data_IF_203702469577
#
_entry.id   IF_203702469577
#
_cell.length_a   1.000
_cell.length_b   1.000
_cell.length_c   1.000
_cell.angle_alpha   90.00
_cell.angle_beta   90.00
_cell.angle_gamma   90.00
#
_symmetry.space_group_name_H-M   'P 1'
#
loop_
_entity.id
_entity.type
_entity.pdbx_description
1 polymer ?
#
# COMPACT_ATOMS: atom_id res chain seq x y z
N UNK A 1 26.06 0.59 12.64
CA UNK A 1 26.34 -0.81 11.94
C UNK A 1 24.48 -1.18 12.61
N UNK A 2 24.32 -1.46 13.57
CA UNK A 2 23.31 -2.13 14.49
C UNK A 2 21.97 -1.43 13.96
N UNK A 3 21.84 0.16 13.73
CA UNK A 3 20.90 0.87 13.15
C UNK A 3 20.78 0.41 11.52
N UNK A 4 21.61 0.67 11.11
CA UNK A 4 21.69 0.29 9.34
C UNK A 4 20.89 -1.59 9.16
N UNK A 5 21.59 -2.52 10.01
CA UNK A 5 21.13 -3.93 9.70
C UNK A 5 19.43 -3.51 10.43
N UNK A 6 19.39 -3.12 11.41
CA UNK A 6 17.54 -2.85 11.85
C UNK A 6 16.73 -2.60 10.24
N UNK A 7 17.04 -0.89 9.85
CA UNK A 7 16.42 -0.20 8.85
C UNK A 7 16.70 -1.71 7.47
N UNK A 8 17.10 -2.29 7.40
CA UNK A 8 17.42 -3.28 6.48
C UNK A 8 16.15 -4.78 7.01
N UNK A 9 16.43 -5.10 7.80
CA UNK A 9 15.14 -6.52 8.26
C UNK A 9 13.65 -5.57 8.28
N UNK A 10 13.77 -4.48 8.55
CA UNK A 10 12.56 -3.79 8.90
C UNK A 10 12.10 -3.61 7.28
N UNK A 11 13.09 -3.00 6.32
CA UNK A 11 12.20 -3.12 4.48
C UNK A 11 11.98 -4.66 3.98
N UNK A 12 12.98 -5.55 4.36
CA UNK A 12 12.70 -6.91 4.31
C UNK A 12 11.07 -7.52 5.16
N UNK A 13 11.41 -7.28 6.04
CA UNK A 13 9.77 -8.22 7.30
C UNK A 13 8.89 -7.41 6.40
N UNK A 14 8.84 -5.48 6.15
CA UNK A 14 7.64 -4.57 5.67
C UNK A 14 7.21 -5.36 4.41
N UNK A 15 7.97 -5.77 3.75
CA UNK A 15 7.71 -5.74 2.62
C UNK A 15 7.39 -7.69 2.19
N UNK A 16 7.64 -8.33 2.29
CA UNK A 16 7.24 -9.58 2.99
C UNK A 16 6.13 -9.79 3.15
N UNK A 17 5.57 -8.89 4.85
CA UNK A 17 4.17 -8.20 4.94
C UNK A 17 3.00 -7.64 4.65
N UNK A 18 3.56 -7.53 3.58
CA UNK A 18 2.47 -6.97 2.48
C UNK A 18 2.58 -7.99 1.24
N UNK A 19 3.71 -8.44 1.01
CA UNK A 19 3.52 -9.24 0.00
C UNK A 19 2.44 -10.56 -0.03
N UNK A 20 2.75 -11.31 1.32
CA UNK A 20 2.07 -12.50 1.66
C UNK A 20 0.57 -12.24 1.89
N UNK A 21 0.05 -11.90 2.73
CA UNK A 21 -1.53 -11.15 2.98
C UNK A 21 -2.44 -10.86 1.23
N UNK A 22 -1.57 -10.04 0.39
CA UNK A 22 -1.65 -9.50 -1.08
C UNK A 22 -2.18 -10.95 -1.67
N UNK A 23 -1.14 -11.95 -1.62
CA UNK A 23 -0.97 -13.15 -2.52
C UNK A 23 -2.10 -13.98 -1.94
N UNK A 24 -2.07 -14.21 -0.57
CA UNK A 24 -3.27 -15.10 0.20
C UNK A 24 -4.74 -14.45 -0.12
N UNK A 25 -4.55 -12.89 0.21
CA UNK A 25 -6.55 -12.61 -0.56
C UNK A 25 -6.88 -12.65 -1.97
N UNK A 26 -5.85 -12.41 -2.79
CA UNK A 26 -5.68 -12.78 -4.49
C UNK A 26 -6.65 -14.58 -4.32
N UNK A 27 -5.62 -15.16 -3.55
CA UNK A 27 -6.42 -17.06 -3.63
C UNK A 27 -7.54 -16.77 -3.12
N UNK A 28 -7.87 -16.03 -1.39
CA UNK A 28 -9.23 -16.43 -1.10
C UNK A 28 -10.56 -15.46 -1.23
N UNK A 29 -10.02 -14.38 -1.74
CA UNK A 29 -11.30 -13.93 -2.09
C UNK A 29 -10.78 -13.24 -3.44
N UNK A 30 -10.45 -13.53 -4.70
CA UNK A 30 -9.93 -13.21 -6.19
C UNK A 30 -9.97 -11.83 -5.56
N UNK A 31 -8.84 -11.03 -4.84
CA UNK A 31 -8.08 -9.47 -4.83
C UNK A 31 -6.89 -9.12 -6.06
N UNK A 32 -7.20 -8.28 -6.92
CA UNK A 32 -7.97 -7.35 -6.64
C UNK A 32 -9.37 -7.16 -7.50
N UNK A 33 -9.17 -8.22 -8.54
CA UNK A 33 -10.72 -8.27 -9.32
C UNK A 33 -12.00 -8.24 -8.75
N UNK A 34 -12.17 -8.64 -7.75
CA UNK A 34 -13.57 -8.97 -7.04
C UNK A 34 -13.69 -7.25 -6.39
N UNK A 35 -12.73 -6.33 -6.59
CA UNK A 35 -13.49 -5.08 -6.40
C UNK A 35 -13.96 -4.42 -7.61
N UNK A 36 -14.00 -4.98 -8.91
CA UNK A 36 -15.01 -4.41 -10.06
C UNK A 36 -16.11 -5.18 -10.16
N UNK A 37 -16.66 -6.10 -9.37
CA UNK A 37 -17.82 -6.98 -9.31
C UNK A 37 -18.67 -5.70 -8.51
N UNK A 38 -20.21 -6.14 -9.18
CA UNK A 38 -20.94 -5.12 -7.95
C UNK A 38 -20.95 -5.64 -6.56
N UNK A 39 -21.17 -4.12 -5.76
CA UNK A 39 -21.77 -4.55 -4.38
C UNK A 39 -22.03 -5.06 -3.86
N UNK A 40 -23.24 -6.14 -4.65
CA UNK A 40 -23.90 -7.63 -3.73
C UNK A 40 -22.82 -8.72 -3.62
N UNK A 41 -22.21 -8.56 -5.06
CA UNK A 41 -21.50 -9.76 -4.79
C UNK A 41 -20.29 -9.74 -4.10
N UNK A 42 -19.55 -8.33 -3.86
CA UNK A 42 -18.45 -8.49 -3.21
C UNK A 42 -18.86 -8.61 -1.84
N UNK A 43 -20.01 -8.11 -1.27
CA UNK A 43 -20.51 -8.37 -0.21
C UNK A 43 -20.72 -9.85 0.58
N UNK A 44 -21.44 -10.50 -0.50
CA UNK A 44 -22.02 -11.84 -0.15
C UNK A 44 -20.29 -12.78 -0.27
N UNK A 45 -20.05 -12.60 -0.90
CA UNK A 45 -18.25 -13.42 -0.98
C UNK A 45 -17.74 -12.82 0.22
N UNK A 46 -17.12 -11.65 0.29
CA UNK A 46 -17.05 -11.43 1.92
C UNK A 46 -17.23 -11.97 2.90
N UNK A 47 -18.75 -12.28 3.24
CA UNK A 47 -19.09 -12.66 4.21
C UNK A 47 -19.28 -14.23 4.15
N UNK A 48 -18.86 -14.79 2.87
CA UNK A 48 -18.48 -16.36 2.80
C UNK A 48 -17.22 -16.84 3.44
N UNK A 49 -16.55 -15.69 2.91
CA UNK A 49 -14.91 -15.92 3.57
C UNK A 49 -15.07 -15.59 5.01
N UNK A 50 -15.76 -14.94 5.88
CA UNK A 50 -15.93 -15.14 7.35
C UNK A 50 -14.51 -15.10 7.95
N UNK A 51 -14.51 -15.45 9.07
CA UNK A 51 -13.04 -15.30 10.05
C UNK A 51 -11.59 -15.01 8.90
N UNK A 52 -11.37 -16.37 8.84
CA UNK A 52 -9.93 -16.26 7.28
C UNK A 52 -10.22 -15.00 6.87
N UNK A 53 -10.55 -14.67 6.44
CA UNK A 53 -10.42 -13.45 5.53
C UNK A 53 -10.75 -12.29 6.39
N UNK A 54 -11.60 -11.34 7.18
CA UNK A 54 -10.99 -10.72 8.08
C UNK A 54 -9.59 -10.57 8.75
N UNK A 55 -9.14 -11.61 9.30
CA UNK A 55 -7.82 -12.20 9.76
C UNK A 55 -6.36 -11.62 8.58
N UNK A 56 -7.03 -12.28 7.12
CA UNK A 56 -5.72 -11.78 6.45
C UNK A 56 -6.13 -10.35 6.10
N UNK A 57 -7.15 -9.79 5.81
CA UNK A 57 -6.98 -8.24 5.83
C UNK A 57 -6.26 -7.61 6.86
N UNK A 58 -6.81 -7.74 8.29
CA UNK A 58 -6.04 -7.15 9.53
C UNK A 58 -4.59 -7.44 9.27
N UNK A 59 -3.94 -8.70 8.71
CA UNK A 59 -2.45 -8.92 8.58
C UNK A 59 -2.23 -8.11 7.46
N UNK A 60 -2.76 -7.92 6.79
CA UNK A 60 -2.38 -7.24 5.32
C UNK A 60 -2.16 -5.69 5.86
N UNK A 61 -2.82 -4.86 7.02
CA UNK A 61 -2.87 -3.57 7.10
C UNK A 61 -1.58 -3.75 8.04
N UNK A 62 -1.34 -4.24 9.09
CA UNK A 62 -0.42 -3.93 9.89
C UNK A 62 1.03 -4.92 9.59
N UNK A 63 1.04 -5.73 9.02
CA UNK A 63 2.31 -6.65 8.73
C UNK A 63 3.13 -5.56 7.97
N UNK A 64 2.72 -4.31 7.29
CA UNK A 64 3.37 -3.39 6.70
C UNK A 64 4.06 -2.31 7.52
N UNK A 65 3.97 -2.54 9.02
CA UNK A 65 4.13 -1.55 9.79
C UNK A 65 5.99 -1.41 10.60
N UNK A 66 6.47 -2.55 9.73
CA UNK A 66 7.88 -2.79 9.80
C UNK A 66 8.41 -1.17 9.19
N UNK A 67 7.67 -0.92 8.03
CA UNK A 67 8.55 -0.11 7.12
C UNK A 67 8.44 1.58 8.56
N UNK A 68 7.51 1.66 8.95
CA UNK A 68 7.04 3.05 9.92
C UNK A 68 9.07 3.54 10.41
N UNK A 69 9.64 2.25 11.37
CA UNK A 69 10.77 2.57 11.86
C UNK A 69 12.17 2.73 10.57
N UNK A 70 11.46 1.63 9.19
CA UNK A 70 12.65 2.19 8.76
C UNK A 70 12.97 3.30 7.89
N UNK A 71 11.57 4.18 7.55
CA UNK A 71 11.51 5.29 6.86
C UNK A 71 11.82 6.47 7.99
N UNK A 72 11.37 6.55 9.36
CA UNK A 72 12.34 7.24 10.40
C UNK A 72 13.83 7.22 10.44
N UNK A 73 14.23 6.21 10.88
CA UNK A 73 15.67 5.80 10.68
C UNK A 73 16.67 6.10 10.26
N UNK A 74 15.50 5.93 8.77
CA UNK A 74 16.76 6.43 7.81
C UNK A 74 16.56 7.56 7.25
N UNK A 75 15.38 8.63 6.97
CA UNK A 75 15.25 9.72 7.64
C UNK A 75 16.03 10.67 8.23
N UNK A 76 16.37 10.55 9.57
CA UNK A 76 17.28 10.46 10.63
C UNK A 76 19.16 10.73 10.23
N UNK A 77 19.09 9.96 9.38
CA UNK A 77 20.09 9.87 9.13
C UNK A 77 20.64 10.46 7.84
N UNK A 78 19.49 11.13 6.96
CA UNK A 78 19.71 11.35 5.61
C UNK A 78 19.43 12.95 5.98
N UNK A 79 18.72 13.75 6.58
CA UNK A 79 17.92 14.58 6.93
C UNK A 79 18.85 15.61 7.08
N UNK A 80 20.59 15.69 8.17
CA UNK A 80 21.27 16.16 8.33
C UNK A 80 22.06 16.67 7.25
N UNK A 81 22.00 16.31 6.10
CA UNK A 81 22.57 16.10 4.75
C UNK A 81 21.47 16.59 3.50
N UNK A 82 20.73 16.27 3.50
CA UNK A 82 19.56 17.39 2.75
C UNK A 82 18.64 17.49 3.47
N UNK A 83 17.84 19.20 3.25
CA UNK A 83 16.41 19.29 4.27
C UNK A 83 14.99 18.70 3.38
N UNK A 84 15.47 18.15 2.25
CA UNK A 84 13.94 17.82 1.53
C UNK A 84 14.26 15.94 2.43
N UNK A 85 14.69 15.49 2.90
CA UNK A 85 14.79 14.33 3.25
C UNK A 85 13.73 14.43 4.33
N UNK A 86 13.81 15.34 5.19
CA UNK A 86 12.76 15.52 5.99
C UNK A 86 11.53 15.76 5.82
N UNK A 87 11.30 16.02 4.88
CA UNK A 87 9.58 16.16 3.96
C UNK A 87 9.30 14.69 3.23
N UNK A 88 10.63 14.29 2.73
CA UNK A 88 10.16 12.76 2.38
C UNK A 88 9.57 11.83 3.23
N UNK A 89 10.39 11.94 4.54
CA UNK A 89 10.08 10.86 5.88
C UNK A 89 8.55 11.60 6.25
N UNK A 90 8.60 12.24 6.51
CA UNK A 90 6.81 12.30 7.21
C UNK A 90 5.98 12.15 5.84
N UNK A 91 5.72 12.14 4.57
CA UNK A 91 5.14 11.94 3.72
C UNK A 91 4.97 10.44 3.98
N UNK A 92 5.83 9.74 3.32
CA UNK A 92 6.04 8.56 3.58
C UNK A 92 5.46 7.48 4.59
N UNK A 93 5.61 8.55 6.30
CA UNK A 93 5.11 8.07 7.31
C UNK A 93 3.71 7.97 7.34
N UNK A 94 2.82 9.30 7.02
CA UNK A 94 1.37 9.32 6.56
C UNK A 94 0.99 8.64 5.61
N UNK A 95 1.76 8.17 4.55
CA UNK A 95 1.56 7.23 3.18
C UNK A 95 1.16 5.83 3.74
N UNK A 96 1.91 5.58 4.31
CA UNK A 96 2.01 3.97 5.13
C UNK A 96 0.68 4.11 6.62
N UNK A 97 0.33 5.48 7.04
CA UNK A 97 -0.78 5.17 7.89
C UNK A 97 -1.44 5.08 7.07
N UNK A 98 -2.02 6.62 6.34
CA UNK A 98 -3.30 6.25 5.68
C UNK A 98 -3.67 5.04 4.77
N UNK A 99 -2.63 4.59 3.94
CA UNK A 99 -2.49 3.09 3.43
C UNK A 99 -3.12 2.38 4.62
N UNK A 100 -2.75 2.06 5.57
CA UNK A 100 -3.38 1.22 6.70
C UNK A 100 -4.44 1.25 6.78
N UNK A 101 -5.06 2.51 7.46
CA UNK A 101 -6.48 2.98 7.63
C UNK A 101 -7.03 2.75 6.83
N UNK A 102 -6.56 2.97 5.69
CA UNK A 102 -7.73 2.57 4.48
C UNK A 102 -7.88 0.97 4.73
N UNK A 103 -6.82 0.35 4.15
CA UNK A 103 -7.62 -1.27 4.38
C UNK A 103 -7.94 -1.50 5.47
N UNK A 104 -7.71 -1.33 6.97
CA UNK A 104 -8.65 -1.18 8.72
C UNK A 104 -10.21 -1.22 8.05
N UNK A 105 -10.45 -0.73 7.08
CA UNK A 105 -12.23 -0.99 6.70
C UNK A 105 -12.73 -2.38 6.31
N UNK A 106 -11.83 -3.03 5.79
CA UNK A 106 -11.70 -4.16 5.47
C UNK A 106 -12.06 -4.55 6.60
N UNK A 107 -11.46 -4.81 7.77
CA UNK A 107 -11.00 -5.79 8.85
C UNK A 107 -12.48 -5.34 9.94
N UNK A 108 -13.07 -3.98 9.99
CA UNK A 108 -13.62 -3.45 10.99
C UNK A 108 -15.24 -2.64 10.78
N UNK A 109 -15.38 -2.53 9.28
CA UNK A 109 -16.59 -2.13 8.61
C UNK A 109 -16.84 -2.97 7.83
N UNK A 110 -16.64 -3.77 6.36
CA UNK A 110 -17.26 -4.50 6.04
C UNK A 110 -18.05 -5.50 6.16
N UNK A 111 -17.06 -6.51 7.38
CA UNK A 111 -17.60 -7.46 8.30
C UNK A 111 -18.99 -6.98 8.72
N UNK A 112 -19.34 -5.92 8.96
CA UNK A 112 -20.63 -5.05 9.67
C UNK A 112 -21.47 -5.27 8.63
N UNK A 113 -21.00 -4.60 7.47
CA UNK A 113 -21.53 -4.12 6.68
C UNK A 113 -22.25 -5.63 5.22
N UNK A 114 -21.64 -6.41 5.53
CA UNK A 114 -21.91 -7.64 4.89
C UNK A 114 -22.86 -8.78 5.30
N UNK A 115 -22.56 -8.91 6.81
CA UNK A 115 -23.81 -9.32 7.44
C UNK A 115 -25.02 -8.40 7.43
N UNK A 116 -25.03 -7.50 7.84
CA UNK A 116 -26.32 -6.43 7.37
C UNK A 116 -27.05 -7.15 6.21
N UNK A 117 -26.06 -6.94 4.50
CA UNK A 117 -26.33 -7.29 3.54
C UNK A 117 -27.19 -8.81 3.15
N UNK A 118 -26.48 -9.64 3.98
CA UNK A 118 -26.79 -10.89 4.11
C UNK A 118 -28.19 -11.46 4.79
N UNK A 119 -28.20 -10.86 5.98
CA UNK A 119 -29.28 -11.10 7.04
C UNK A 119 -30.31 -9.91 6.99
N UNK A 120 -30.30 -9.20 5.95
CA UNK A 120 -31.42 -8.26 5.74
C UNK A 120 -32.51 -8.55 4.97
N UNK A 121 -33.26 -7.33 5.25
CA UNK A 121 -34.56 -7.16 4.37
C UNK A 121 -34.31 -6.35 3.41
N UNK A 122 -34.86 -6.30 1.97
CA UNK A 122 -34.75 -5.62 0.87
C UNK A 122 -33.91 -3.95 0.87
N UNK A 123 -34.84 -3.37 2.07
CA UNK A 123 -34.33 -1.78 2.54
C UNK A 123 -32.91 -2.16 2.92
N UNK A 124 -32.83 -2.96 3.95
CA UNK A 124 -31.23 -3.30 4.54
C UNK A 124 -29.96 -3.20 3.92
N UNK A 125 -30.34 -4.26 2.54
CA UNK A 125 -29.77 -4.55 1.19
C UNK A 125 -29.39 -3.12 0.94
N UNK A 126 -30.17 -2.43 0.24
CA UNK A 126 -29.72 -0.91 -0.05
C UNK A 126 -28.57 -0.30 0.28
N UNK A 127 -29.45 0.09 1.98
CA UNK A 127 -28.72 0.60 2.42
C UNK A 127 -27.20 0.35 2.65
N UNK A 128 -26.78 -0.99 2.90
CA UNK A 128 -25.62 -1.87 3.19
C UNK A 128 -24.87 -1.61 1.55
N UNK A 129 -25.38 -1.78 0.44
CA UNK A 129 -24.74 -1.38 -0.88
C UNK A 129 -24.01 0.29 -0.63
N UNK A 130 -25.37 1.18 -0.71
CA UNK A 130 -25.16 2.38 -0.50
C UNK A 130 -23.72 2.77 0.66
N UNK A 131 -24.29 2.37 1.73
CA UNK A 131 -22.62 2.60 2.88
C UNK A 131 -21.28 1.91 2.85
N UNK A 132 -21.48 1.13 1.47
CA UNK A 132 -20.27 0.17 1.15
C UNK A 132 -19.75 1.05 0.40
N UNK A 133 -20.40 1.39 -0.75
CA UNK A 133 -20.17 2.33 -1.95
C UNK A 133 -19.16 4.06 -1.20
N UNK A 134 -19.92 4.39 -0.55
CA UNK A 134 -19.46 5.53 0.21
C UNK A 134 -18.17 5.37 1.07
N UNK A 135 -18.02 4.03 1.66
CA UNK A 135 -16.56 3.70 2.37
C UNK A 135 -15.57 3.11 1.80
N UNK A 136 -16.31 2.42 0.50
CA UNK A 136 -15.19 2.12 -0.34
C UNK A 136 -14.64 3.70 -1.26
N UNK A 137 -15.48 4.10 -1.57
CA UNK A 137 -14.62 5.50 -2.45
C UNK A 137 -13.82 6.55 -1.31
N UNK A 138 -14.22 6.58 -0.49
CA UNK A 138 -13.56 7.51 0.29
C UNK A 138 -12.50 6.83 1.32
N UNK A 139 -12.47 5.32 2.19
CA UNK A 139 -11.31 4.79 2.73
C UNK A 139 -10.52 4.10 1.48
N UNK A 140 -11.51 3.63 0.74
CA UNK A 140 -10.15 3.14 -0.53
C UNK A 140 -9.74 4.13 -1.60
N UNK A 141 -10.69 4.48 -2.17
CA UNK A 141 -9.84 4.75 -3.32
C UNK A 141 -9.27 6.75 -3.06
N UNK A 142 -10.02 7.33 -2.26
CA UNK A 142 -9.46 8.68 -1.86
C UNK A 142 -8.05 8.25 -0.54
N UNK A 143 -8.11 8.24 0.62
CA UNK A 143 -7.14 7.46 1.53
C UNK A 143 -6.39 6.52 1.13
N UNK A 144 -6.45 5.12 0.95
CA UNK A 144 -5.62 4.45 0.58
C UNK A 144 -5.10 4.27 -0.69
N UNK A 145 -6.03 4.57 -1.90
CA UNK A 145 -5.17 4.41 -3.19
C UNK A 145 -4.51 5.71 -3.32
N UNK A 146 -5.13 6.57 -3.24
CA UNK A 146 -4.63 8.11 -3.82
C UNK A 146 -3.99 8.26 -3.17
N UNK A 147 -4.33 8.70 -1.53
CA UNK A 147 -3.14 9.74 -0.96
C UNK A 147 -2.28 8.57 -0.55
N UNK A 148 -2.23 7.53 0.18
CA UNK A 148 -1.28 6.19 0.56
C UNK A 148 -0.44 6.03 -0.74
N UNK A 149 -1.17 5.71 -1.42
CA UNK A 149 -0.16 5.45 -2.99
C UNK A 149 0.61 6.82 -3.58
N UNK A 150 0.38 7.77 -3.57
CA UNK A 150 1.23 9.24 -4.11
C UNK A 150 2.20 9.06 -2.74
N UNK A 151 1.76 9.27 -2.15
CA UNK A 151 2.71 9.21 -0.64
C UNK A 151 4.28 8.53 -0.87
N UNK A 152 3.64 7.28 -0.92
CA UNK A 152 4.73 6.58 -1.09
C UNK A 152 5.49 6.08 -2.28
N UNK A 153 4.94 7.08 -3.41
CA UNK A 153 6.08 7.19 -4.78
C UNK A 153 6.35 8.40 -4.43
N UNK A 154 6.38 9.54 -3.97
CA UNK A 154 7.33 10.74 -3.73
C UNK A 154 8.17 9.86 -2.81
N UNK A 155 8.00 8.96 -1.81
CA UNK A 155 8.72 8.99 -0.71
C UNK A 155 10.14 8.34 -1.43
N UNK A 156 9.85 7.00 -2.44
CA UNK A 156 10.32 6.49 -2.81
C UNK A 156 11.50 7.04 -4.09
N UNK A 157 10.77 8.09 -4.86
CA UNK A 157 11.50 9.26 -5.61
C UNK A 157 12.41 10.23 -4.98
N UNK A 158 12.40 10.78 -3.95
CA UNK A 158 12.90 11.30 -2.98
C UNK A 158 14.06 10.44 -2.48
N UNK A 159 13.81 9.43 -1.71
CA UNK A 159 14.49 8.49 -1.09
C UNK A 159 15.71 7.73 -2.20
N UNK A 160 15.35 8.13 -3.36
CA UNK A 160 16.05 7.00 -4.51
C UNK A 160 17.08 8.19 -4.60
N UNK A 161 16.82 9.62 -5.11
CA UNK A 161 17.59 10.91 -5.22
C UNK A 161 18.92 10.67 -4.44
N UNK A 162 17.83 10.73 -2.91
CA UNK A 162 19.28 10.89 -2.28
C UNK A 162 20.23 9.63 -1.90
N UNK A 163 20.11 8.72 -2.36
CA UNK A 163 20.41 7.66 -2.57
C UNK A 163 21.77 8.06 -3.65
N UNK A 164 21.08 8.17 -5.11
CA UNK A 164 21.63 8.13 -5.69
C UNK A 164 22.91 9.57 -5.68
N UNK A 165 22.63 10.90 -4.96
CA UNK A 165 23.36 11.31 -4.88
C UNK A 165 24.90 11.34 -3.91
N UNK A 166 24.49 10.72 -3.10
CA UNK A 166 25.54 9.92 -2.14
C UNK A 166 26.50 8.79 -2.41
N UNK A 167 25.93 8.53 -3.84
CA UNK A 167 26.34 7.00 -4.21
C UNK A 167 26.30 5.61 -3.20
N UNK A 168 25.21 6.22 -2.70
CA UNK A 168 25.34 5.07 -1.25
C UNK A 168 25.19 3.49 -1.52
N UNK A 169 24.14 3.44 -2.98
CA UNK A 169 24.08 2.21 -3.27
C UNK A 169 24.25 2.05 -4.87
N UNK A 170 24.46 1.12 -5.52
CA UNK A 170 24.56 1.05 -7.52
C UNK A 170 23.77 1.95 -7.25
N UNK A 171 23.94 2.54 -8.41
CA UNK A 171 23.19 3.21 -9.53
C UNK A 171 21.60 3.03 -9.97
N UNK A 172 22.23 1.59 -10.59
CA UNK A 172 20.75 0.93 -10.56
C UNK A 172 19.53 0.39 -10.19
N UNK A 173 19.72 0.67 -8.77
CA UNK A 173 18.40 0.58 -7.52
C UNK A 173 17.90 1.81 -7.29
N UNK A 174 18.65 3.35 -7.79
CA UNK A 174 18.09 4.06 -7.46
C UNK A 174 17.21 3.89 -9.08
N UNK A 175 17.54 3.56 -10.28
CA UNK A 175 16.82 3.74 -11.87
C UNK A 175 15.64 2.84 -11.40
N UNK A 176 15.59 1.49 -10.92
CA UNK A 176 14.65 0.54 -10.71
C UNK A 176 13.31 1.53 -9.97
N UNK A 177 14.12 2.28 -8.53
CA UNK A 177 12.89 2.64 -7.95
C UNK A 177 12.13 3.98 -8.51
N UNK A 178 12.85 4.60 -9.40
CA UNK A 178 12.35 6.05 -10.26
C UNK A 178 11.30 4.92 -11.47
N UNK A 179 11.88 3.91 -12.36
CA UNK A 179 10.82 3.35 -13.23
C UNK A 179 9.80 2.60 -11.97
N UNK A 180 9.75 1.91 -11.00
CA UNK A 180 8.60 1.60 -10.18
C UNK A 180 7.70 2.68 -9.85
N UNK A 181 8.01 3.68 -9.35
CA UNK A 181 7.10 4.64 -9.03
C UNK A 181 6.84 5.53 -10.20
N UNK A 182 7.04 6.07 -11.28
CA UNK A 182 6.69 6.37 -12.49
C UNK A 182 5.34 5.46 -13.31
N UNK A 183 5.67 3.80 -13.12
CA UNK A 183 4.68 2.85 -13.45
C UNK A 183 3.67 3.07 -12.06
N UNK A 184 3.86 3.16 -11.14
CA UNK A 184 3.05 2.89 -9.96
C UNK A 184 1.95 4.24 -10.26
N UNK A 185 2.75 5.14 -10.11
CA UNK A 185 1.63 6.62 -10.26
C UNK A 185 0.86 6.65 -11.67
N UNK A 186 0.90 5.77 -12.40
CA UNK A 186 -0.14 5.49 -13.42
C UNK A 186 -1.55 4.33 -13.17
N UNK A 187 -1.47 3.92 -11.86
CA UNK A 187 -2.14 3.11 -11.17
C UNK A 187 -3.73 4.48 -10.61
N UNK A 188 -3.16 5.93 -10.62
CA UNK A 188 -3.85 6.83 -9.90
C UNK A 188 -5.17 6.89 -11.48
N UNK A 189 -4.34 6.10 -13.00
CA UNK A 189 -5.64 6.50 -14.11
C UNK A 189 -6.94 5.28 -13.45
N UNK A 190 -6.88 4.38 -12.96
CA UNK A 190 -8.01 3.53 -12.10
C UNK A 190 -8.93 4.30 -11.19
N UNK A 191 -7.98 5.07 -10.40
CA UNK A 191 -8.71 6.09 -9.23
C UNK A 191 -9.58 7.09 -10.10
N UNK A 192 -9.63 8.10 -10.98
CA UNK A 192 -10.21 8.69 -11.75
C UNK A 192 -11.32 8.06 -12.65
N UNK A 193 -10.82 6.85 -13.16
CA UNK A 193 -12.46 6.22 -14.03
C UNK A 193 -13.57 5.75 -12.84
N UNK A 194 -13.15 5.56 -11.45
CA UNK A 194 -14.73 5.70 -10.79
C UNK A 194 -14.66 6.57 -10.70
N UNK A 195 -14.91 7.94 -11.59
CA UNK A 195 -15.69 9.39 -11.28
C UNK A 195 -15.94 9.95 -12.37
N UNK A 196 -14.88 9.63 -13.37
CA UNK A 196 -14.90 10.05 -14.99
C UNK A 196 -15.78 8.94 -15.63
N UNK A 197 -16.66 9.04 -16.23
CA UNK A 197 -16.40 7.70 -17.43
C UNK A 197 -15.80 7.52 -18.30
N UNK A 198 -15.54 7.02 -18.87
CA UNK A 198 -14.25 6.65 -20.45
C UNK A 198 -13.02 7.19 -20.32
N UNK A 199 -12.42 7.40 -18.92
CA UNK A 199 -11.12 8.08 -18.38
C UNK A 199 -10.43 6.82 -18.87
N UNK A 200 -8.98 6.75 -19.57
CA UNK A 200 -8.05 6.20 -20.27
C UNK A 200 -7.35 5.22 -18.93
N UNK A 201 -7.41 3.77 -18.39
CA UNK A 201 -7.45 3.07 -17.91
C UNK A 201 -5.60 2.64 -17.52
N UNK A 202 -4.79 2.27 -16.95
CA UNK A 202 -3.84 1.64 -17.24
C UNK A 202 -3.93 0.18 -16.20
N UNK A 203 -4.45 -0.50 -16.41
CA UNK A 203 -5.03 -1.74 -15.25
C UNK A 203 -3.94 -2.34 -14.62
N UNK A 204 -2.60 -2.54 -15.59
CA UNK A 204 -1.43 -3.43 -14.77
C UNK A 204 -0.20 -2.53 -14.32
N UNK A 205 -0.87 -0.96 -14.49
CA UNK A 205 0.20 -0.22 -13.57
C UNK A 205 0.79 -0.21 -11.71
N UNK A 206 -1.07 -0.84 -11.42
CA UNK A 206 -0.90 -0.39 -9.90
C UNK A 206 -0.04 -2.21 -9.69
N UNK A 207 -0.21 -3.24 -9.90
CA UNK A 207 0.38 -4.63 -9.61
C UNK A 207 2.03 -4.34 -10.23
N UNK A 208 2.13 -3.42 -11.25
CA UNK A 208 4.02 -3.93 -12.14
C UNK A 208 4.38 -2.82 -10.79
N UNK A 209 3.55 -1.46 -10.67
CA UNK A 209 4.50 -0.51 -9.77
C UNK A 209 4.65 -0.43 -8.65
N UNK A 210 3.90 -1.88 -8.40
CA UNK A 210 4.04 -1.83 -6.13
C UNK A 210 4.52 -3.54 -6.36
N UNK A 211 4.58 -4.07 -7.30
CA UNK A 211 5.97 -5.09 -6.97
C UNK A 211 7.60 -5.01 -7.43
N UNK A 212 7.46 -4.52 -8.38
CA UNK A 212 8.59 -3.43 -8.50
C UNK A 212 9.27 -2.83 -7.05
N UNK A 213 8.24 -2.22 -6.49
CA UNK A 213 8.58 -1.31 -5.33
C UNK A 213 8.63 -2.22 -4.39
N UNK A 214 7.97 -3.42 -3.78
CA UNK A 214 8.27 -4.67 -3.00
C UNK A 214 10.27 -4.98 -3.09
N UNK A 215 10.05 -5.00 -4.68
CA UNK A 215 11.02 -6.10 -4.94
C UNK A 215 12.56 -4.48 -4.42
N UNK A 216 11.92 -3.75 -4.85
CA UNK A 216 13.21 -2.53 -4.51
C UNK A 216 13.44 -2.50 -2.75
N UNK A 217 12.74 -1.91 -2.04
CA UNK A 217 12.33 -2.45 -0.77
C UNK A 217 13.27 -4.08 0.05
N UNK A 218 13.08 -4.67 -0.70
CA UNK A 218 13.78 -5.79 -0.38
C UNK A 218 15.55 -5.97 -0.77
N UNK A 219 15.72 -5.24 -1.93
CA UNK A 219 16.89 -4.99 -2.46
C UNK A 219 17.22 -4.08 -1.73
N UNK A 220 16.87 -2.49 -1.35
CA UNK A 220 18.07 -1.69 -0.55
C UNK A 220 17.82 -2.36 0.80
N UNK A 221 16.99 -3.30 1.16
CA UNK A 221 16.66 -4.31 2.63
C UNK A 221 18.04 -4.79 2.96
N UNK A 222 18.70 -5.96 2.20
CA UNK A 222 19.76 -6.67 1.97
C UNK A 222 20.51 -5.77 2.01
N UNK A 223 21.21 -4.77 1.15
CA UNK A 223 22.42 -4.20 0.86
C UNK A 223 22.59 -3.26 2.32
N UNK A 224 21.13 -2.62 2.76
CA UNK A 224 21.74 -2.18 4.19
C UNK A 224 22.10 -3.12 5.28
N UNK A 225 21.78 -4.53 5.15
CA UNK A 225 22.90 -5.86 6.05
C UNK A 225 24.09 -5.36 6.05
N UNK A 226 24.48 -4.77 5.17
CA UNK A 226 26.12 -4.70 4.76
C UNK A 226 27.10 -3.25 4.81
N UNK A 227 25.89 -2.25 4.67
CA UNK A 227 26.13 -0.99 4.92
C UNK A 227 26.51 -0.37 6.24
N UNK A 228 27.52 0.59 6.13
CA UNK A 228 27.47 1.30 7.09
C UNK A 228 27.47 2.92 6.28
N UNK A 229 26.52 3.57 7.32
CA UNK A 229 25.68 5.61 6.65
C UNK A 229 26.62 6.07 7.70
N UNK A 230 27.72 6.60 6.69
CA UNK A 230 28.70 7.38 7.83
C UNK A 230 27.88 9.37 7.50
#
# INVERSE_FOLDING_TARGET
MKTEKFIGYSFIFGAFGVLVPYTMLTIIFNYPNILREETGTILTEFHKGGNRLIWTWWAFAILGLPLLPAYVLLGQKLEQKYSFVRWATVLGVVGLLVQMLGLLRWTFVVPVLSHSFVSGDEMTKAASKVAFQVIHQYGGVVLGEHIGQLFTIVWTIKIAYAFAQFKIFPQWTSWMAYTGALIYLQAQTELFATVIPEFPVISWAGFAGSTIWIAWLIIIGILFLNKKLE
#
